data_IF_261216155111
#
_entry.id   IF_261216155111
#
_cell.length_a   1.000
_cell.length_b   1.000
_cell.length_c   1.000
_cell.angle_alpha   90.00
_cell.angle_beta   90.00
_cell.angle_gamma   90.00
#
_symmetry.space_group_name_H-M   'P 1'
#
loop_
_entity.id
_entity.type
_entity.pdbx_description
1 polymer ?
#
# COMPACT_ATOMS: atom_id res chain seq x y z
N UNK A 1 14.26 9.70 16.75
CA UNK A 1 12.81 10.79 16.65
C UNK A 1 12.31 11.53 17.58
N UNK A 2 12.02 11.35 18.68
CA UNK A 2 11.44 11.54 20.01
C UNK A 2 12.54 12.36 21.11
N UNK A 3 13.65 11.72 20.83
CA UNK A 3 15.31 12.42 21.81
C UNK A 3 14.96 14.03 21.04
N UNK A 4 15.07 14.19 19.62
CA UNK A 4 15.29 15.58 18.84
C UNK A 4 14.02 16.44 19.03
N UNK A 5 12.73 15.47 18.84
CA UNK A 5 11.68 16.35 18.97
C UNK A 5 11.47 16.92 20.66
N UNK A 6 12.33 16.43 21.77
CA UNK A 6 12.42 16.83 23.39
C UNK A 6 13.08 18.06 23.26
N UNK A 7 14.25 17.75 22.46
CA UNK A 7 15.10 18.83 21.76
C UNK A 7 14.24 19.98 21.28
N UNK A 8 13.47 20.04 21.04
CA UNK A 8 13.00 21.44 19.96
C UNK A 8 13.52 20.96 18.95
N UNK A 9 14.50 20.29 18.01
CA UNK A 9 14.68 20.44 16.71
C UNK A 9 13.25 19.74 15.81
N UNK A 10 13.30 20.22 14.29
CA UNK A 10 12.97 19.70 13.17
C UNK A 10 13.42 18.49 13.00
N UNK A 11 12.92 17.75 12.38
CA UNK A 11 12.99 16.18 12.21
C UNK A 11 12.78 15.97 10.28
N UNK A 12 14.01 15.41 9.84
CA UNK A 12 14.07 15.05 8.28
C UNK A 12 14.52 13.32 8.72
N UNK A 13 13.64 12.78 8.33
CA UNK A 13 13.73 11.18 8.31
C UNK A 13 13.99 10.45 6.83
N UNK A 14 14.73 9.33 6.57
CA UNK A 14 14.49 7.95 5.74
C UNK A 14 12.98 7.47 6.39
N UNK A 15 12.63 6.88 5.36
CA UNK A 15 11.26 6.00 4.96
C UNK A 15 12.02 4.48 5.78
N UNK A 16 11.17 3.77 7.06
CA UNK A 16 9.65 4.09 6.64
C UNK A 16 9.89 4.56 8.27
N UNK A 17 8.76 5.57 8.24
CA UNK A 17 9.03 6.45 9.88
C UNK A 17 8.85 5.91 10.76
N UNK A 18 8.34 4.70 11.43
CA UNK A 18 8.38 3.85 12.58
C UNK A 18 8.59 1.84 12.30
N UNK A 19 8.89 1.01 12.82
CA UNK A 19 8.25 -0.59 12.80
C UNK A 19 6.93 -0.29 12.92
N UNK A 20 6.01 0.00 13.83
CA UNK A 20 4.97 0.05 14.11
C UNK A 20 4.01 1.35 13.98
N UNK A 21 2.64 1.29 13.79
CA UNK A 21 2.29 2.29 13.42
C UNK A 21 1.78 2.91 14.89
N UNK A 22 1.62 2.01 15.66
CA UNK A 22 1.57 3.31 17.29
C UNK A 22 3.65 3.92 17.72
N UNK A 23 4.23 3.14 17.41
CA UNK A 23 4.97 4.25 17.02
C UNK A 23 5.43 5.57 16.30
N UNK A 24 4.76 5.54 15.43
CA UNK A 24 4.44 6.33 14.32
C UNK A 24 3.84 7.18 14.73
N UNK A 25 2.27 6.94 15.27
CA UNK A 25 1.55 7.73 16.10
C UNK A 25 2.38 8.53 17.16
N UNK A 26 2.69 7.79 18.16
CA UNK A 26 3.41 8.33 19.35
C UNK A 26 4.51 9.53 18.60
N UNK A 27 5.74 9.25 17.35
CA UNK A 27 5.98 9.90 17.20
C UNK A 27 5.42 11.66 16.15
N UNK A 28 3.80 11.31 15.69
CA UNK A 28 3.43 12.04 15.22
C UNK A 28 2.45 13.01 16.54
N UNK A 29 2.26 12.15 17.40
CA UNK A 29 2.04 13.34 18.58
C UNK A 29 3.03 14.07 19.24
N UNK A 30 4.05 13.25 19.46
CA UNK A 30 5.18 14.51 19.87
C UNK A 30 5.63 15.18 19.26
N UNK A 31 5.06 15.18 17.94
CA UNK A 31 5.41 16.85 17.07
C UNK A 31 4.33 17.66 17.47
N UNK A 32 5.26 18.82 18.35
CA UNK A 32 4.34 19.69 18.58
C UNK A 32 4.65 20.79 17.63
N UNK A 33 3.16 21.78 17.59
CA UNK A 33 2.60 22.48 16.53
C UNK A 33 3.15 23.41 16.03
N UNK A 34 4.89 23.60 16.43
CA UNK A 34 6.21 24.54 16.02
C UNK A 34 7.39 23.81 15.54
N UNK A 35 7.39 22.21 15.51
CA UNK A 35 7.80 21.28 15.14
C UNK A 35 7.68 21.15 13.70
N UNK A 36 8.59 20.26 12.45
CA UNK A 36 8.22 20.15 11.27
C UNK A 36 8.66 18.79 11.44
N UNK A 37 8.02 17.28 10.95
CA UNK A 37 8.37 16.18 10.76
C UNK A 37 8.27 16.08 9.34
N UNK A 38 9.37 15.81 8.66
CA UNK A 38 9.26 15.58 7.11
C UNK A 38 9.82 13.67 7.07
N UNK A 39 9.05 13.22 5.99
CA UNK A 39 9.50 12.18 6.03
C UNK A 39 9.84 11.91 4.48
N UNK A 40 11.41 11.17 4.32
CA UNK A 40 11.57 11.47 2.82
C UNK A 40 11.29 10.32 1.57
N UNK A 41 9.78 10.83 0.84
CA UNK A 41 8.87 10.52 0.22
C UNK A 41 9.27 11.29 -0.89
N UNK A 42 10.77 10.51 -1.31
CA UNK A 42 11.49 11.53 -2.96
C UNK A 42 10.32 11.39 -4.68
N UNK A 43 9.39 10.15 -4.38
CA UNK A 43 8.64 10.13 -5.67
C UNK A 43 7.23 10.93 -5.77
N UNK A 44 6.94 11.92 -4.56
CA UNK A 44 5.88 12.64 -4.53
C UNK A 44 6.49 13.73 -5.33
N UNK A 45 7.38 14.30 -5.63
CA UNK A 45 8.53 15.37 -6.54
C UNK A 45 8.67 14.99 -7.55
N UNK A 46 8.66 13.81 -7.76
CA UNK A 46 9.28 13.40 -9.19
C UNK A 46 8.55 14.43 -10.42
N UNK A 47 9.44 14.45 -11.61
CA UNK A 47 8.64 15.42 -12.53
C UNK A 47 7.38 14.34 -13.19
N UNK A 48 7.42 13.00 -13.13
CA UNK A 48 6.41 12.57 -13.82
C UNK A 48 5.27 12.49 -12.76
N UNK A 49 5.25 12.92 -11.12
CA UNK A 49 4.01 12.91 -10.08
C UNK A 49 3.42 13.85 -10.60
N UNK A 50 4.40 15.03 -10.44
CA UNK A 50 3.70 16.43 -10.81
C UNK A 50 2.89 16.82 -12.07
N UNK A 51 3.44 15.64 -13.35
CA UNK A 51 2.51 15.97 -14.47
C UNK A 51 1.46 14.86 -14.37
N UNK A 52 1.48 13.77 -13.59
CA UNK A 52 0.19 12.60 -13.37
C UNK A 52 -1.13 13.99 -12.62
N UNK A 53 -0.24 14.39 -11.30
CA UNK A 53 -1.08 15.10 -10.70
C UNK A 53 -2.37 16.40 -11.35
N UNK A 54 -0.94 17.35 -11.99
CA UNK A 54 -1.65 17.78 -12.59
C UNK A 54 -3.04 17.93 -13.97
N UNK A 55 -2.69 16.82 -14.32
CA UNK A 55 -3.54 15.98 -15.21
C UNK A 55 -4.37 15.59 -14.40
N UNK A 56 -4.90 15.06 -13.42
CA UNK A 56 -6.19 15.04 -12.60
C UNK A 56 -6.74 16.56 -11.94
N UNK A 57 -5.44 17.24 -12.23
CA UNK A 57 -6.36 18.89 -11.65
C UNK A 57 -6.97 19.13 -12.70
N UNK A 58 -6.46 19.13 -13.90
CA UNK A 58 -7.12 19.70 -15.36
C UNK A 58 -8.19 18.80 -15.78
N UNK A 59 -8.95 17.67 -14.82
CA UNK A 59 -10.15 16.78 -15.21
C UNK A 59 -9.64 16.11 -16.54
N UNK A 60 -8.55 15.90 -17.20
CA UNK A 60 -8.07 15.40 -17.87
C UNK A 60 -8.45 13.55 -18.30
N UNK A 61 -8.18 12.76 -16.75
CA UNK A 61 -8.84 11.86 -17.37
C UNK A 61 -10.28 11.68 -16.78
N UNK A 62 -10.71 12.59 -16.23
CA UNK A 62 -12.36 12.10 -15.52
C UNK A 62 -11.75 11.65 -14.04
N UNK A 63 -13.04 11.48 -13.56
CA UNK A 63 -12.95 10.33 -12.16
C UNK A 63 -11.80 9.65 -12.49
N UNK A 64 -10.93 9.39 -11.42
CA UNK A 64 -9.74 8.11 -11.57
C UNK A 64 -10.85 7.06 -10.74
N UNK A 65 -10.31 5.68 -11.86
CA UNK A 65 -11.64 4.60 -11.56
C UNK A 65 -10.51 3.43 -11.37
N UNK A 66 -8.57 3.28 -11.33
CA UNK A 66 -8.29 2.00 -11.02
C UNK A 66 -6.38 2.62 -11.40
N UNK A 67 -6.01 1.96 -10.39
CA UNK A 67 -4.30 2.64 -10.22
C UNK A 67 -3.69 1.47 -10.03
N UNK A 68 -2.71 0.63 -10.73
CA UNK A 68 -1.38 0.18 -10.57
C UNK A 68 -0.03 0.93 -10.68
N UNK A 69 0.27 0.23 -8.96
CA UNK A 69 1.88 1.35 -9.29
C UNK A 69 2.82 -0.02 -8.88
N UNK A 70 3.93 0.03 -9.53
CA UNK A 70 5.01 -1.52 -9.15
C UNK A 70 6.36 -0.84 -9.10
N UNK A 71 6.85 -0.91 -8.28
CA UNK A 71 8.50 -0.94 -7.85
C UNK A 71 9.04 -2.21 -7.73
N UNK A 72 9.97 -2.45 -8.13
CA UNK A 72 10.86 -3.74 -7.87
C UNK A 72 12.61 -3.26 -8.71
N UNK A 73 13.22 -4.50 -8.24
CA UNK A 73 15.20 -4.59 -8.81
C UNK A 73 14.77 -6.15 -8.39
N UNK A 74 15.72 -6.59 -9.16
CA UNK A 74 16.93 -7.57 -8.90
C UNK A 74 17.67 -7.78 -7.97
N UNK A 75 17.72 -7.06 -6.85
CA UNK A 75 18.47 -7.26 -6.09
C UNK A 75 18.70 -8.65 -5.21
N UNK A 76 18.10 -9.63 -4.58
CA UNK A 76 18.22 -10.62 -4.41
C UNK A 76 18.47 -11.40 -5.66
N UNK A 77 18.25 -11.90 -6.65
CA UNK A 77 18.77 -12.68 -7.88
C UNK A 77 20.20 -12.39 -8.36
N UNK A 78 20.42 -11.15 -8.39
CA UNK A 78 21.40 -10.34 -8.74
C UNK A 78 22.38 -10.41 -8.00
N UNK A 79 22.46 -10.36 -6.81
CA UNK A 79 23.27 -10.65 -5.68
C UNK A 79 23.79 -9.52 -4.92
N UNK A 80 23.13 -7.81 -5.33
CA UNK A 80 24.26 -6.82 -4.98
C UNK A 80 23.17 -6.43 -3.50
N UNK A 81 21.92 -7.01 -3.28
CA UNK A 81 21.31 -6.62 -2.06
C UNK A 81 21.68 -6.86 -0.91
N UNK A 82 22.41 -6.05 0.23
CA UNK A 82 22.69 -6.16 1.07
C UNK A 82 22.23 -7.26 2.14
N UNK A 83 22.90 -8.25 2.85
CA UNK A 83 22.34 -9.13 3.63
C UNK A 83 20.92 -8.77 5.44
N UNK A 84 21.29 -7.64 5.13
CA UNK A 84 20.97 -6.91 6.63
C UNK A 84 19.19 -6.63 5.80
N UNK A 85 19.04 -6.72 4.65
CA UNK A 85 17.47 -6.67 4.27
C UNK A 85 16.72 -7.99 4.09
N UNK A 86 17.13 -9.09 4.50
CA UNK A 86 17.17 -10.03 4.42
C UNK A 86 16.33 -10.36 6.28
N UNK A 87 16.81 -10.07 7.02
CA UNK A 87 16.85 -9.82 8.75
C UNK A 87 15.61 -9.03 9.11
N UNK A 88 14.68 -9.62 9.34
CA UNK A 88 13.19 -9.23 9.87
C UNK A 88 13.43 -7.92 11.13
N UNK A 89 14.18 -7.90 11.85
CA UNK A 89 14.59 -6.47 12.85
C UNK A 89 15.36 -5.25 12.36
N UNK A 90 16.69 -5.50 10.90
CA UNK A 90 17.55 -4.93 10.61
C UNK A 90 16.42 -4.02 9.76
N UNK A 91 15.59 -5.01 8.84
CA UNK A 91 15.14 -4.48 7.96
C UNK A 91 13.48 -3.86 7.98
N UNK A 92 12.98 -4.29 9.00
CA UNK A 92 11.54 -4.01 9.46
C UNK A 92 10.31 -4.58 8.57
N UNK A 93 10.75 -5.97 8.09
CA UNK A 93 10.20 -6.39 6.57
C UNK A 93 10.74 -6.26 5.50
N UNK A 94 10.05 -7.30 4.54
CA UNK A 94 10.94 -7.22 3.33
C UNK A 94 10.62 -6.64 1.87
N UNK A 95 10.37 -6.75 1.06
CA UNK A 95 10.31 -5.99 -0.07
C UNK A 95 9.11 -4.87 -0.01
N UNK A 96 7.83 -5.36 0.68
CA UNK A 96 6.94 -4.43 0.97
C UNK A 96 7.70 -3.13 2.15
N UNK A 97 8.06 -2.85 2.67
CA UNK A 97 8.99 -1.99 3.45
C UNK A 97 9.87 -1.40 2.95
N UNK A 98 10.58 -2.12 2.33
CA UNK A 98 11.73 -1.27 1.56
C UNK A 98 11.15 -0.52 0.21
N UNK A 99 10.50 -1.12 -0.51
CA UNK A 99 9.45 -0.46 -1.67
C UNK A 99 8.62 -0.34 -1.85
N UNK A 100 7.35 -1.07 -1.04
CA UNK A 100 5.98 -0.94 -1.25
C UNK A 100 5.53 0.05 -0.78
N UNK A 101 6.37 0.91 0.47
CA UNK A 101 5.72 2.25 0.81
C UNK A 101 5.50 3.28 -0.37
N UNK A 102 6.33 3.30 -1.74
CA UNK A 102 6.13 4.04 -2.00
C UNK A 102 5.22 3.93 -3.24
N UNK A 103 5.01 2.63 -3.85
CA UNK A 103 3.26 2.33 -4.48
C UNK A 103 2.57 3.12 -3.47
N UNK A 104 2.45 2.52 -2.57
CA UNK A 104 1.05 2.69 -1.81
C UNK A 104 1.13 4.39 -1.49
N UNK A 105 1.91 5.09 -0.93
CA UNK A 105 1.97 6.56 -0.98
C UNK A 105 1.27 7.39 -2.49
N UNK A 106 1.56 6.72 -3.48
CA UNK A 106 1.53 7.06 -4.64
C UNK A 106 -0.01 6.56 -5.10
N UNK A 107 -0.35 5.81 -4.83
CA UNK A 107 -1.56 5.58 -5.08
C UNK A 107 -2.26 6.14 -4.07
N UNK A 108 -2.61 6.48 -2.85
CA UNK A 108 -3.20 7.30 -2.18
C UNK A 108 -3.64 8.75 -2.79
N UNK A 109 -2.14 9.48 -3.32
CA UNK A 109 -1.92 10.42 -4.07
C UNK A 109 -2.93 10.27 -5.21
N UNK A 110 -3.16 9.64 -6.18
CA UNK A 110 -3.76 10.01 -7.53
C UNK A 110 -5.38 9.72 -6.97
N UNK A 111 -5.58 8.82 -6.06
CA UNK A 111 -6.92 8.27 -5.55
C UNK A 111 -7.18 9.61 -4.92
N UNK A 112 -6.58 10.69 -4.45
CA UNK A 112 -6.87 11.97 -3.33
C UNK A 112 -7.64 11.05 -2.25
N UNK A 113 -7.50 10.42 -1.95
CA UNK A 113 -8.50 9.99 -0.32
C UNK A 113 -7.63 8.81 -0.02
N UNK A 114 -7.90 8.19 1.45
CA UNK A 114 -7.60 6.66 1.47
C UNK A 114 -8.27 6.09 1.62
N UNK A 115 -7.70 4.53 1.60
CA UNK A 115 -8.64 3.40 1.18
C UNK A 115 -9.67 2.50 2.03
N UNK A 116 -10.26 2.30 2.24
CA UNK A 116 -11.70 1.97 2.94
C UNK A 116 -11.57 0.51 3.08
N UNK A 117 -10.22 -0.17 2.76
CA UNK A 117 -10.10 -1.47 2.77
C UNK A 117 -8.97 -1.85 1.83
N UNK A 118 -7.86 -2.72 2.48
CA UNK A 118 -6.87 -3.84 1.94
C UNK A 118 -6.93 -4.74 1.88
N UNK A 119 -6.19 -5.92 0.93
CA UNK A 119 -5.71 -6.72 1.41
C UNK A 119 -4.45 -7.10 0.60
N UNK A 120 -4.16 -7.94 1.04
CA UNK A 120 -2.06 -8.61 0.90
C UNK A 120 -2.26 -9.19 0.35
N UNK A 121 -0.94 -9.91 -0.41
CA UNK A 121 -0.53 -11.24 -1.00
C UNK A 121 1.37 -10.91 -0.49
N UNK A 122 1.71 -12.54 0.16
CA UNK A 122 2.95 -12.00 -0.13
C UNK A 122 4.00 -13.29 -0.18
N UNK A 123 5.24 -12.76 -1.41
CA UNK A 123 5.48 -14.27 -1.77
C UNK A 123 7.34 -14.42 -0.69
N UNK A 124 7.91 -15.48 -0.77
CA UNK A 124 9.19 -15.50 -0.79
C UNK A 124 9.72 -16.39 -1.62
N UNK A 125 10.61 -15.96 -2.88
CA UNK A 125 11.16 -16.96 -3.44
C UNK A 125 12.30 -17.56 -3.03
N UNK A 126 13.35 -16.09 -2.24
CA UNK A 126 14.74 -16.39 -2.14
C UNK A 126 14.65 -17.44 -0.52
N UNK A 127 13.87 -17.64 0.15
CA UNK A 127 13.74 -18.50 1.67
C UNK A 127 13.97 -17.36 2.32
N UNK A 128 13.92 -16.47 2.46
CA UNK A 128 14.77 -15.29 3.55
C UNK A 128 13.82 -15.13 4.66
N UNK A 129 13.63 -15.19 5.47
CA UNK A 129 12.99 -14.70 6.67
C UNK A 129 11.73 -13.11 6.43
N UNK A 130 12.17 -12.76 5.95
CA UNK A 130 11.39 -11.70 5.01
C UNK A 130 10.52 -12.05 3.90
N UNK A 131 9.34 -11.15 3.22
CA UNK A 131 9.05 -11.85 1.78
C UNK A 131 9.60 -10.57 0.74
N UNK A 132 10.04 -11.34 -0.41
CA UNK A 132 10.77 -10.62 -1.47
C UNK A 132 9.99 -10.52 -3.08
N UNK A 133 8.23 -11.00 -2.35
CA UNK A 133 7.40 -10.01 -3.47
C UNK A 133 5.75 -9.35 -2.74
N UNK A 134 5.39 -8.39 -2.63
CA UNK A 134 3.92 -8.56 -2.65
C UNK A 134 3.61 -7.82 -3.37
N UNK A 135 1.90 -8.18 -3.30
CA UNK A 135 0.90 -7.55 -4.24
C UNK A 135 -0.27 -6.82 -3.11
N UNK A 136 -0.70 -5.65 -2.94
CA UNK A 136 -1.79 -5.00 -2.42
C UNK A 136 -2.73 -4.62 -3.19
N UNK A 137 -3.95 -4.88 -2.84
CA UNK A 137 -5.34 -4.58 -3.68
C UNK A 137 -5.58 -3.31 -2.63
N UNK A 138 -6.32 -2.29 -2.52
CA UNK A 138 -7.17 -1.14 -2.06
C UNK A 138 -8.56 -0.95 -2.43
N UNK A 139 -9.42 -1.36 -1.73
CA UNK A 139 -10.83 -0.48 -2.18
C UNK A 139 -10.58 1.24 -2.23
N UNK A 140 -10.91 2.21 -2.75
CA UNK A 140 -11.27 3.17 -2.31
C UNK A 140 -12.71 3.75 -2.04
N UNK A 141 -13.27 4.85 -2.16
CA UNK A 141 -14.78 5.02 -1.71
C UNK A 141 -15.03 5.82 -3.28
N UNK A 142 -16.57 5.33 -3.43
CA UNK A 142 -16.91 5.56 -4.65
C UNK A 142 -16.40 4.00 -6.06
N UNK A 143 -15.85 2.76 -5.42
CA UNK A 143 -15.54 1.31 -6.05
C UNK A 143 -14.50 1.64 -6.66
N UNK A 144 -13.81 2.95 -6.58
CA UNK A 144 -12.33 2.75 -7.03
C UNK A 144 -11.58 1.73 -6.28
N UNK A 145 -10.46 1.59 -7.40
CA UNK A 145 -9.49 -0.05 -7.01
C UNK A 145 -8.22 1.08 -7.10
N UNK A 146 -7.05 0.27 -6.26
CA UNK A 146 -5.86 0.75 -6.01
C UNK A 146 -4.99 -1.03 -6.39
N UNK A 147 -3.65 -0.70 -6.76
CA UNK A 147 -3.07 -2.33 -7.06
C UNK A 147 -2.25 -1.59 -6.53
N UNK A 148 -1.02 -2.12 -5.69
CA UNK A 148 0.65 -1.58 -5.34
C UNK A 148 1.26 -2.85 -5.04
N UNK A 149 2.27 -3.11 -5.55
CA UNK A 149 3.14 -4.17 -5.71
C UNK A 149 5.03 -3.67 -5.10
N UNK A 150 5.62 -4.49 -4.70
CA UNK A 150 7.01 -4.50 -4.54
C UNK A 150 7.36 -5.90 -4.55
N UNK A 151 8.91 -5.81 -5.00
CA UNK A 151 9.86 -7.05 -5.45
C UNK A 151 11.18 -6.83 -5.33
N UNK A 152 11.74 -7.67 -5.15
CA UNK A 152 13.20 -7.52 -4.90
C UNK A 152 13.77 -8.94 -5.16
N UNK A 153 13.18 -9.75 -6.37
CA UNK A 153 13.84 -10.51 -7.33
C UNK A 153 13.19 -10.61 -8.63
N UNK A 154 13.06 -9.66 -9.23
CA UNK A 154 12.30 -9.29 -10.03
C UNK A 154 13.19 -8.96 -11.25
N UNK A 155 13.30 -9.58 -12.62
CA UNK A 155 13.95 -8.98 -13.91
C UNK A 155 13.60 -7.36 -14.02
N UNK A 156 14.49 -7.20 -15.43
CA UNK A 156 14.24 -5.70 -15.87
C UNK A 156 13.13 -5.11 -15.58
N UNK A 157 12.58 -4.22 -15.64
CA UNK A 157 11.78 -3.21 -15.17
C UNK A 157 11.39 -2.76 -14.05
N UNK A 158 12.01 -1.60 -13.27
CA UNK A 158 11.86 -0.94 -11.87
C UNK A 158 10.71 -0.48 -11.23
N UNK A 159 10.07 0.16 -12.39
CA UNK A 159 9.00 1.38 -12.23
C UNK A 159 7.77 1.59 -12.84
N UNK A 160 7.12 1.27 -12.22
CA UNK A 160 5.34 1.66 -13.54
C UNK A 160 4.52 2.09 -12.68
N UNK A 161 4.11 2.80 -13.51
CA UNK A 161 2.60 3.97 -12.78
C UNK A 161 1.69 3.24 -14.16
N UNK A 162 0.63 2.53 -13.65
CA UNK A 162 -0.99 3.03 -14.84
C UNK A 162 -2.12 3.50 -13.56
N UNK A 163 -2.80 4.45 -14.27
CA UNK A 163 -3.66 5.69 -13.62
C UNK A 163 -5.03 5.31 -14.88
N UNK A 164 -6.18 4.75 -14.69
CA UNK A 164 -7.42 4.75 -15.52
C UNK A 164 -8.64 5.95 -14.72
N UNK A 165 -8.80 6.47 -15.75
CA UNK A 165 -10.11 7.41 -15.01
C UNK A 165 -10.88 7.16 -16.73
N UNK A 166 -12.33 7.60 -16.00
CA UNK A 166 -13.51 7.48 -17.09
C UNK A 166 -13.13 8.47 -18.24
N UNK A 167 -12.52 8.80 -18.35
CA UNK A 167 -12.06 9.91 -19.95
C UNK A 167 -10.72 9.52 -20.72
N UNK A 168 -9.83 9.36 -19.62
CA UNK A 168 -8.52 8.90 -20.47
C UNK A 168 -7.71 7.89 -18.99
N UNK A 169 -6.35 7.68 -19.68
CA UNK A 169 -5.81 6.97 -18.95
C UNK A 169 -3.75 7.91 -18.92
N UNK A 170 -3.63 7.07 -17.99
CA UNK A 170 -2.13 7.48 -18.50
C UNK A 170 -1.21 5.76 -17.85
N UNK A 171 -0.16 6.05 -18.32
CA UNK A 171 0.91 5.25 -18.08
C UNK A 171 2.34 6.00 -17.80
N UNK A 172 3.15 5.36 -16.97
CA UNK A 172 4.59 5.52 -16.85
C UNK A 172 5.09 4.39 -16.80
N UNK A 173 6.60 4.30 -17.17
CA UNK A 173 7.49 3.14 -17.30
C UNK A 173 7.46 3.07 -18.78
N UNK A 174 8.66 1.71 -18.91
CA UNK A 174 9.59 1.82 -20.10
C UNK A 174 10.13 2.80 -20.41
N UNK A 175 11.44 3.08 -20.69
CA UNK A 175 12.50 3.97 -20.59
C UNK A 175 12.19 5.38 -20.28
N UNK A 176 11.33 5.16 -18.83
CA UNK A 176 10.88 6.37 -17.94
C UNK A 176 10.10 7.68 -19.10
N UNK A 177 9.11 6.81 -19.54
CA UNK A 177 8.00 7.93 -20.34
C UNK A 177 6.80 7.74 -19.50
N UNK A 178 6.20 9.42 -19.90
CA UNK A 178 5.01 9.41 -19.42
C UNK A 178 4.24 9.05 -20.65
N UNK A 179 2.70 8.86 -20.62
CA UNK A 179 1.89 8.74 -21.89
C UNK A 179 0.18 8.77 -21.19
N UNK A 180 0.24 9.74 -22.13
CA UNK A 180 -1.95 10.28 -21.95
C UNK A 180 -1.93 9.35 -23.14
N UNK A 181 -3.91 9.01 -22.93
CA UNK A 181 -4.85 8.70 -23.93
C UNK A 181 -5.93 8.72 -23.45
N UNK A 182 -6.75 9.65 -24.36
CA UNK A 182 -7.87 10.41 -24.08
C UNK A 182 -9.15 10.04 -25.19
N UNK A 183 -8.91 8.82 -26.02
CA UNK A 183 -9.66 8.13 -26.89
C UNK A 183 -8.61 8.64 -28.55
N UNK A 184 -7.68 9.56 -28.26
CA UNK A 184 -6.63 9.57 -29.59
C UNK A 184 -5.80 9.15 -29.84
N UNK A 185 -5.21 7.91 -28.87
CA UNK A 185 -4.55 7.04 -28.69
C UNK A 185 -3.24 7.75 -27.98
N UNK A 186 -2.24 7.06 -28.10
CA UNK A 186 -1.12 7.27 -26.94
C UNK A 186 -0.32 8.13 -27.35
N UNK A 187 -0.22 9.61 -26.53
CA UNK A 187 0.95 10.24 -26.72
C UNK A 187 1.71 10.30 -25.40
N UNK A 188 3.10 11.09 -25.64
CA UNK A 188 3.90 11.20 -24.65
C UNK A 188 3.75 12.46 -23.77
N UNK A 189 3.73 12.57 -22.77
CA UNK A 189 3.85 14.03 -22.15
C UNK A 189 5.30 14.12 -21.57
N UNK A 190 5.14 15.34 -21.58
CA UNK A 190 6.63 15.84 -21.35
C UNK A 190 6.62 16.25 -20.07
N UNK A 191 7.70 15.75 -18.88
CA UNK A 191 7.63 16.03 -17.76
C UNK A 191 8.07 17.57 -17.33
N UNK A 192 7.24 18.22 -16.24
CA UNK A 192 6.79 19.74 -16.19
C UNK A 192 8.49 20.11 -16.24
N UNK A 193 8.92 21.33 -16.88
CA UNK A 193 10.17 22.08 -16.78
C UNK A 193 11.15 22.31 -15.17
N UNK A 194 10.43 22.38 -14.56
CA UNK A 194 10.86 22.94 -13.31
C UNK A 194 9.48 21.69 -11.90
N UNK A 195 10.45 21.86 -11.11
CA UNK A 195 9.96 21.00 -9.83
C UNK A 195 9.41 22.18 -9.35
N UNK A 196 7.98 22.15 -8.99
CA UNK A 196 7.22 22.89 -8.10
C UNK A 196 7.46 22.68 -6.88
N UNK A 197 7.89 23.70 -5.74
CA UNK A 197 8.12 23.86 -4.32
C UNK A 197 7.06 23.17 -3.43
N UNK A 198 6.23 22.15 -3.68
CA UNK A 198 5.09 21.72 -2.61
C UNK A 198 5.26 22.80 -1.17
N UNK A 199 4.93 23.67 -0.48
CA UNK A 199 4.81 24.19 0.30
C UNK A 199 4.35 22.86 1.31
N UNK A 200 4.59 22.64 2.55
CA UNK A 200 4.00 21.61 3.39
C UNK A 200 2.80 22.39 3.73
N UNK A 201 1.85 22.00 2.83
CA UNK A 201 0.24 22.90 3.03
C UNK A 201 -1.09 21.60 3.62
N UNK A 202 -0.11 21.07 4.82
CA UNK A 202 -0.92 20.29 5.63
C UNK A 202 -0.12 20.44 7.42
N UNK A 203 0.65 21.51 7.55
CA UNK A 203 0.39 22.24 8.68
C UNK A 203 0.23 23.65 8.43
N UNK A 204 -1.22 23.95 8.28
CA UNK A 204 -1.98 25.17 8.29
C UNK A 204 -2.78 25.28 9.79
N UNK A 205 -1.68 26.10 10.53
CA UNK A 205 -2.70 26.49 11.92
C UNK A 205 -3.51 27.51 11.12
N UNK A 206 -5.44 27.01 11.27
CA UNK A 206 -5.93 28.14 11.00
C UNK A 206 -5.94 28.43 12.29
N UNK A 207 -5.11 29.55 12.66
CA UNK A 207 -5.89 30.37 13.84
C UNK A 207 -7.22 31.38 13.11
N UNK A 208 -8.05 31.04 13.70
CA UNK A 208 -9.90 31.38 13.57
C UNK A 208 -10.43 30.09 13.86
N UNK A 209 -11.05 30.74 14.75
CA UNK A 209 -12.28 29.89 15.65
C UNK A 209 -13.24 29.37 15.03
N UNK A 210 -13.36 27.99 14.54
CA UNK A 210 -14.69 27.26 14.48
C UNK A 210 -14.20 25.96 14.09
N UNK A 211 -14.51 24.74 14.99
CA UNK A 211 -13.59 24.07 14.76
C UNK A 211 -15.07 22.75 14.67
N UNK A 212 -14.68 22.30 13.16
CA UNK A 212 -15.97 20.95 12.61
C UNK A 212 -15.50 19.82 13.94
N UNK A 213 -16.51 19.33 14.53
CA UNK A 213 -16.21 18.32 15.60
C UNK A 213 -16.33 17.60 15.17
N UNK A 214 -15.66 16.39 14.47
CA UNK A 214 -15.41 15.29 14.36
C UNK A 214 -14.98 14.34 15.23
N UNK A 215 -16.10 13.83 15.65
CA UNK A 215 -15.55 13.14 17.16
C UNK A 215 -15.76 11.72 16.51
N UNK A 216 -14.55 11.11 17.04
CA UNK A 216 -13.94 9.65 16.76
C UNK A 216 -14.65 9.30 17.78
N UNK A 217 -16.07 8.52 17.14
CA UNK A 217 -16.72 7.43 18.19
C UNK A 217 -16.32 6.26 17.69
N UNK A 218 -15.09 5.54 18.48
CA UNK A 218 -14.80 3.81 18.49
C UNK A 218 -16.17 3.55 19.46
N UNK A 219 -17.07 2.95 18.64
CA UNK A 219 -17.43 1.92 18.69
C UNK A 219 -17.56 1.11 19.28
N UNK A 220 -16.68 0.84 20.24
CA UNK A 220 -16.06 -0.84 21.32
C UNK A 220 -17.85 -1.52 21.46
N UNK A 221 -18.15 -2.64 20.75
CA UNK A 221 -18.69 -3.19 21.41
C UNK A 221 -18.74 -4.35 22.43
N UNK A 222 -19.34 -4.01 23.37
CA UNK A 222 -19.87 -4.34 25.04
C UNK A 222 -20.33 -5.35 24.56
N UNK A 223 -19.56 -6.94 24.61
CA UNK A 223 -19.95 -8.04 24.60
C UNK A 223 -21.05 -8.50 25.84
N UNK A 224 -22.13 -8.23 25.54
CA UNK A 224 -23.26 -8.33 27.44
C UNK A 224 -22.95 -9.87 27.86
N UNK A 225 -23.02 -9.53 29.19
CA UNK A 225 -22.34 -10.26 30.29
C UNK A 225 -24.22 -11.24 30.30
N UNK A 226 -23.73 -13.00 30.17
CA UNK A 226 -24.93 -13.72 30.60
C UNK A 226 -24.22 -14.92 31.52
N UNK A 227 -25.24 -14.42 32.81
CA UNK A 227 -24.28 -15.24 33.68
C UNK A 227 -24.88 -17.08 33.73
N UNK A 228 -24.34 -17.79 34.63
CA UNK A 228 -23.60 -19.13 34.20
C UNK A 228 -25.06 -19.99 34.74
N UNK A 229 -25.81 -21.19 33.92
CA UNK A 229 -26.36 -22.31 34.02
C UNK A 229 -25.21 -24.06 33.93
N UNK A 230 -25.33 -24.25 35.14
CA UNK A 230 -24.78 -25.46 35.78
C UNK A 230 -25.30 -26.75 34.87
N UNK A 231 -24.96 -27.80 34.53
CA UNK A 231 -25.00 -29.21 34.59
C UNK A 231 -23.97 -30.03 34.15
N UNK A 232 -23.91 -31.63 34.31
CA UNK A 232 -22.94 -32.20 35.41
C UNK A 232 -22.00 -33.34 34.29
N UNK A 233 -21.06 -33.52 35.48
CA UNK A 233 -19.96 -34.18 34.54
C UNK A 233 -20.00 -35.28 33.81
N UNK A 234 -19.31 -35.60 32.91
CA UNK A 234 -19.37 -36.94 31.97
C UNK A 234 -17.85 -37.57 32.50
N UNK A 235 -17.99 -39.54 32.75
CA UNK A 235 -16.97 -39.80 33.32
C UNK A 235 -15.89 -40.54 32.32
N UNK A 236 -14.77 -40.50 33.42
CA UNK A 236 -13.38 -41.76 33.15
C UNK A 236 -12.79 -41.93 31.94
N UNK A 237 -11.59 -41.87 32.75
CA UNK A 237 -10.48 -42.27 30.92
C UNK A 237 -10.09 -43.45 30.34
N UNK A 238 -9.54 -43.97 29.54
CA UNK A 238 -9.23 -44.71 29.01
C UNK A 238 -8.19 -44.25 28.09
N UNK A 239 -6.48 -44.50 27.80
CA UNK A 239 -5.77 -44.67 26.77
C UNK A 239 -6.03 -45.77 25.71
N UNK A 240 -5.15 -45.42 24.67
CA UNK A 240 -5.36 -46.36 23.54
C UNK A 240 -4.38 -45.56 21.95
N UNK A 241 -2.61 -45.82 22.00
CA UNK A 241 -2.02 -45.79 21.50
C UNK A 241 -2.16 -45.04 19.54
N UNK A 242 -1.35 -44.46 19.44
CA UNK A 242 -1.44 -43.74 17.80
C UNK A 242 -1.09 -44.80 17.08
N UNK A 243 -1.64 -44.83 15.95
CA UNK A 243 -1.31 -45.54 14.16
C UNK A 243 -1.49 -44.78 13.38
N UNK A 244 -0.24 -44.22 12.58
CA UNK A 244 -0.52 -43.63 11.72
C UNK A 244 -1.19 -44.40 10.50
N UNK A 245 -2.46 -43.78 9.76
CA UNK A 245 -2.89 -44.71 8.49
C UNK A 245 -1.93 -44.17 7.38
N UNK A 246 -2.08 -44.94 5.87
CA UNK A 246 -0.88 -44.34 4.80
C UNK A 246 -0.95 -43.27 3.91
N UNK A 247 -0.04 -42.74 3.08
CA UNK A 247 -0.15 -42.15 1.84
C UNK A 247 -1.43 -42.64 1.06
N UNK A 248 -1.90 -41.07 0.22
CA UNK A 248 -2.62 -41.40 -0.51
C UNK A 248 -2.51 -40.31 -1.52
N UNK A 249 -2.20 -39.97 -2.96
CA UNK A 249 -2.17 -38.49 -3.60
C UNK A 249 -3.82 -38.94 -4.48
N UNK A 250 -4.37 -37.48 -4.64
CA UNK A 250 -5.14 -37.34 -5.71
C UNK A 250 -4.46 -37.07 -6.93
N UNK A 251 -4.77 -37.58 -7.83
CA UNK A 251 -4.72 -37.25 -9.18
C UNK A 251 -5.76 -36.00 -9.76
N UNK A 252 -5.15 -35.14 -10.60
CA UNK A 252 -6.49 -34.01 -11.37
C UNK A 252 -7.79 -35.02 -11.61
N UNK A 253 -8.76 -34.00 -11.75
CA UNK A 253 -9.85 -34.10 -12.74
C UNK A 253 -10.72 -32.52 -12.63
N UNK A 254 -10.27 -31.93 -13.88
CA UNK A 254 -10.79 -30.72 -14.11
C UNK A 254 -12.18 -31.35 -14.63
N UNK A 255 -13.14 -29.89 -13.98
CA UNK A 255 -14.41 -30.25 -14.80
C UNK A 255 -14.73 -28.68 -15.12
N UNK A 256 -15.57 -28.32 -16.10
CA UNK A 256 -15.53 -27.11 -16.34
C UNK A 256 -16.84 -26.44 -15.76
N UNK A 257 -17.02 -24.92 -15.00
CA UNK A 257 -17.73 -24.17 -14.02
C UNK A 257 -18.27 -23.81 -15.36
N UNK A 258 -20.15 -23.87 -15.90
CA UNK A 258 -20.55 -22.52 -16.80
C UNK A 258 -20.99 -21.41 -16.17
N UNK A 259 -20.38 -20.07 -17.24
CA UNK A 259 -20.93 -19.02 -16.73
C UNK A 259 -22.44 -18.43 -17.87
N UNK A 260 -23.34 -17.93 -17.26
CA UNK A 260 -24.53 -17.14 -17.55
C UNK A 260 -24.30 -15.82 -17.86
N UNK A 261 -23.82 -15.32 -19.28
CA UNK A 261 -24.70 -14.31 -19.61
C UNK A 261 -23.75 -13.83 -21.32
N UNK A 262 -24.15 -14.56 -22.29
CA UNK A 262 -24.29 -13.84 -23.68
C UNK A 262 -25.97 -14.41 -24.01
N UNK A 263 -26.70 -13.43 -24.48
CA UNK A 263 -27.32 -13.19 -25.26
C UNK A 263 -27.34 -12.72 -26.48
N UNK A 264 -27.36 -13.25 -27.84
CA UNK A 264 -26.81 -12.37 -28.91
C UNK A 264 -27.66 -11.48 -29.41
N UNK A 265 -27.15 -10.59 -30.39
CA UNK A 265 -27.83 -10.13 -31.29
C UNK A 265 -26.97 -9.98 -32.38
N UNK A 266 -27.58 -11.26 -33.58
CA UNK A 266 -26.78 -11.37 -35.09
C UNK A 266 -25.38 -12.17 -34.74
#
# INVERSE_FOLDING_TARGET
MLRAIRAGKHIFTEKVLAPTSEEAERIAAADDAHLALAVSLPRLYDPYTVAIERTLDEGTLGEPTYSRVRLAHDGWVAGWLPERFGDPEAAIGGAFTDLGCHPAYLTRLFHRAEPSAISAVYGSITVRQVEDNAVVTAEFPGGRLGVFEASVVQGPGDFSIELRGTRGALTYGDGRSLRLNTGDGWRELPPPATRPGRSASGCSTSTTGHAPTTTWTTRSRSRASSSPRTRPPAPGARSRSFRRPPDKRPRCLLSPVPHPFLRRAL
#
